data_IF_280773558117
#
_entry.id   IF_280773558117
#
_cell.length_a   1.000
_cell.length_b   1.000
_cell.length_c   1.000
_cell.angle_alpha   90.00
_cell.angle_beta   90.00
_cell.angle_gamma   90.00
#
_symmetry.space_group_name_H-M   'P 1'
#
loop_
_entity.id
_entity.type
_entity.pdbx_description
1 polymer ?
#
# COMPACT_ATOMS: atom_id res chain seq x y z
N UNK A 1 -72.14 10.39 -19.23
CA UNK A 1 -70.70 9.14 -19.04
C UNK A 1 -69.54 10.53 -19.96
N UNK A 2 -68.81 11.13 -18.86
CA UNK A 2 -67.60 11.79 -19.26
C UNK A 2 -66.82 12.29 -18.00
N UNK A 3 -67.09 11.82 -16.84
CA UNK A 3 -65.98 12.12 -15.84
C UNK A 3 -65.18 11.24 -15.15
N UNK A 4 -65.30 10.34 -15.53
CA UNK A 4 -64.67 8.76 -14.92
C UNK A 4 -63.36 8.70 -15.64
N UNK A 5 -63.39 9.39 -17.33
CA UNK A 5 -62.15 8.84 -17.90
C UNK A 5 -60.50 9.71 -17.29
N UNK A 6 -60.99 10.78 -17.30
CA UNK A 6 -59.90 12.17 -16.48
C UNK A 6 -58.61 11.34 -16.03
N UNK A 7 -59.23 10.84 -14.26
CA UNK A 7 -58.79 10.46 -13.30
C UNK A 7 -57.73 9.58 -13.20
N UNK A 8 -58.10 8.36 -14.38
CA UNK A 8 -57.48 7.29 -14.37
C UNK A 8 -55.63 7.61 -15.35
N UNK A 9 -55.47 8.38 -16.34
CA UNK A 9 -54.32 9.14 -16.10
C UNK A 9 -53.12 9.27 -15.55
N UNK A 10 -53.24 9.89 -14.58
CA UNK A 10 -52.27 10.14 -13.55
C UNK A 10 -51.97 8.86 -13.06
N UNK A 11 -52.95 8.13 -12.55
CA UNK A 11 -52.77 7.12 -11.59
C UNK A 11 -52.08 5.85 -12.76
N UNK A 12 -52.13 5.67 -13.53
CA UNK A 12 -51.14 4.77 -14.57
C UNK A 12 -49.78 5.10 -15.41
N UNK A 13 -49.82 6.41 -15.24
CA UNK A 13 -48.45 6.92 -15.19
C UNK A 13 -47.68 6.84 -13.55
N UNK A 14 -48.03 7.33 -13.00
CA UNK A 14 -47.21 7.52 -11.53
C UNK A 14 -47.08 5.73 -11.23
N UNK A 15 -47.77 4.53 -11.34
CA UNK A 15 -47.77 3.32 -11.48
C UNK A 15 -46.75 2.89 -12.45
N UNK A 16 -46.71 3.19 -13.52
CA UNK A 16 -44.90 2.86 -14.53
C UNK A 16 -44.31 3.61 -13.62
N UNK A 17 -44.10 5.06 -13.21
CA UNK A 17 -42.70 5.38 -12.75
C UNK A 17 -42.22 4.80 -11.57
N UNK A 18 -43.38 4.10 -10.72
CA UNK A 18 -42.56 3.20 -9.59
C UNK A 18 -42.14 2.08 -10.10
N UNK A 19 -42.68 1.33 -11.13
CA UNK A 19 -42.52 0.23 -11.36
C UNK A 19 -41.40 0.16 -12.30
N UNK A 20 -40.95 1.21 -12.63
CA UNK A 20 -39.56 1.60 -13.30
C UNK A 20 -38.53 1.74 -11.99
N UNK A 21 -38.78 2.70 -10.78
CA UNK A 21 -37.82 2.64 -9.86
C UNK A 21 -37.61 1.72 -9.21
N UNK A 22 -38.41 -0.15 -8.96
CA UNK A 22 -38.56 -0.79 -8.44
C UNK A 22 -37.75 -1.71 -9.56
N UNK A 23 -37.32 -1.74 -10.97
CA UNK A 23 -36.82 -2.55 -11.38
C UNK A 23 -35.41 -1.89 -11.73
N UNK A 24 -35.20 -0.88 -11.68
CA UNK A 24 -33.77 0.23 -10.81
C UNK A 24 -33.33 -0.58 -10.02
N UNK A 25 -34.05 -0.47 -9.03
CA UNK A 25 -33.77 -1.09 -7.51
C UNK A 25 -33.41 -2.75 -7.39
N UNK A 26 -33.99 -2.91 -8.26
CA UNK A 26 -33.25 -4.98 -8.43
C UNK A 26 -32.16 -5.16 -9.24
N UNK A 27 -32.18 -4.15 -10.16
CA UNK A 27 -30.96 -4.73 -10.82
C UNK A 27 -29.62 -4.01 -10.03
N UNK A 28 -29.57 -3.37 -9.47
CA UNK A 28 -28.61 -2.42 -8.51
C UNK A 28 -28.03 -4.04 -6.77
N UNK A 29 -29.23 -4.57 -6.85
CA UNK A 29 -29.46 -5.12 -5.55
C UNK A 29 -29.45 -7.32 -6.08
N UNK A 30 -27.66 -7.56 -5.84
CA UNK A 30 -27.76 -8.38 -5.87
C UNK A 30 -27.47 -9.65 -7.19
N UNK A 31 -26.14 -9.60 -7.27
CA UNK A 31 -25.10 -10.69 -8.32
C UNK A 31 -23.96 -10.97 -8.17
N UNK A 32 -24.13 -11.73 -7.36
CA UNK A 32 -22.97 -12.71 -6.69
C UNK A 32 -22.75 -13.84 -7.94
N UNK A 33 -21.72 -13.38 -9.19
CA UNK A 33 -20.89 -14.15 -9.57
C UNK A 33 -19.28 -14.37 -9.40
N UNK A 34 -19.41 -15.73 -8.71
CA UNK A 34 -18.15 -16.29 -8.96
C UNK A 34 -17.48 -16.68 -10.17
N UNK A 35 -16.77 -15.95 -10.14
CA UNK A 35 -16.13 -16.78 -11.55
C UNK A 35 -14.58 -16.77 -11.38
N UNK A 36 -13.95 -18.23 -10.79
CA UNK A 36 -12.91 -18.61 -10.65
C UNK A 36 -12.26 -18.95 -12.15
N UNK A 37 -10.74 -19.32 -11.82
CA UNK A 37 -9.77 -18.81 -12.29
C UNK A 37 -8.90 -18.53 -13.83
N UNK A 38 -9.12 -18.30 -14.50
CA UNK A 38 -8.03 -18.02 -15.87
C UNK A 38 -6.57 -18.46 -15.56
N UNK A 39 -6.63 -20.20 -15.72
CA UNK A 39 -5.53 -20.81 -15.99
C UNK A 39 -4.94 -20.52 -17.69
N UNK A 40 -3.51 -20.75 -17.68
CA UNK A 40 -2.74 -20.36 -18.88
C UNK A 40 -2.80 -22.25 -19.12
N UNK A 41 -2.86 -21.86 -20.82
CA UNK A 41 -2.46 -23.28 -21.24
C UNK A 41 -1.65 -22.94 -22.68
N UNK A 42 -0.81 -24.09 -23.91
CA UNK A 42 0.49 -24.10 -22.80
C UNK A 42 1.36 -23.86 -24.17
N UNK A 43 2.40 -24.48 -24.24
CA UNK A 43 3.96 -24.99 -25.10
C UNK A 43 4.34 -24.05 -25.94
N UNK A 44 5.75 -23.59 -26.33
CA UNK A 44 6.71 -24.14 -27.30
C UNK A 44 7.82 -24.81 -26.40
N UNK A 45 7.54 -26.31 -26.01
CA UNK A 45 8.80 -27.07 -26.18
C UNK A 45 9.83 -26.89 -27.21
N UNK A 46 11.30 -27.02 -27.47
CA UNK A 46 12.17 -26.87 -28.37
C UNK A 46 13.13 -27.96 -27.74
N UNK A 47 12.88 -28.90 -28.22
CA UNK A 47 13.89 -29.88 -27.50
C UNK A 47 15.51 -30.38 -28.46
N UNK A 48 16.25 -31.27 -27.77
CA UNK A 48 17.85 -30.16 -27.78
C UNK A 48 19.14 -31.58 -29.07
N UNK A 49 20.05 -30.86 -29.41
CA UNK A 49 21.03 -31.48 -29.92
C UNK A 49 22.78 -31.59 -29.62
N UNK A 50 23.27 -32.08 -29.69
CA UNK A 50 24.52 -32.65 -28.85
C UNK A 50 25.93 -31.77 -28.65
N UNK A 51 26.47 -31.90 -27.51
CA UNK A 51 27.76 -32.34 -27.61
C UNK A 51 29.14 -30.82 -27.28
N UNK A 52 29.42 -29.98 -26.47
CA UNK A 52 30.85 -30.87 -26.21
C UNK A 52 30.96 -30.22 -24.80
N UNK A 53 31.49 -30.91 -24.07
CA UNK A 53 32.19 -30.94 -22.58
C UNK A 53 34.06 -30.17 -22.89
N UNK A 54 34.13 -29.11 -22.54
CA UNK A 54 35.41 -29.03 -21.97
C UNK A 54 35.66 -28.04 -20.69
N UNK A 55 36.13 -28.81 -19.95
CA UNK A 55 36.45 -28.56 -18.45
C UNK A 55 37.77 -27.69 -18.93
N UNK A 56 37.81 -26.49 -18.80
CA UNK A 56 39.18 -25.58 -17.77
C UNK A 56 38.71 -24.87 -16.36
N UNK A 57 39.77 -25.55 -15.76
CA UNK A 57 39.14 -24.68 -14.95
C UNK A 57 41.64 -24.15 -15.10
N UNK A 58 40.93 -23.06 -15.15
CA UNK A 58 42.29 -22.53 -14.03
C UNK A 58 41.91 -20.59 -13.55
N UNK A 59 42.12 -20.87 -12.06
CA UNK A 59 41.98 -19.10 -11.64
C UNK A 59 41.50 -18.41 -11.10
N UNK A 60 41.12 -18.58 -9.50
CA UNK A 60 40.43 -18.03 -8.69
C UNK A 60 40.99 -16.31 -9.43
N UNK A 61 39.70 -15.55 -10.09
CA UNK A 61 40.37 -14.02 -9.84
C UNK A 61 39.55 -13.90 -8.56
N UNK A 62 40.75 -12.61 -7.71
CA UNK A 62 40.30 -12.60 -6.59
C UNK A 62 39.61 -11.09 -6.99
N UNK A 63 37.98 -11.11 -6.60
CA UNK A 63 37.27 -10.22 -7.54
C UNK A 63 37.47 -9.00 -6.05
N UNK A 64 38.17 -7.97 -6.41
CA UNK A 64 38.33 -6.64 -6.17
C UNK A 64 36.41 -5.89 -6.78
N UNK A 65 35.73 -6.98 -5.90
CA UNK A 65 34.49 -6.22 -6.09
C UNK A 65 34.20 -5.37 -4.85
N UNK A 66 34.49 -4.16 -4.64
CA UNK A 66 33.70 -3.44 -3.51
C UNK A 66 32.73 -3.32 -3.05
N UNK A 67 32.24 -3.80 -1.90
CA UNK A 67 30.80 -4.32 -1.81
C UNK A 67 29.94 -3.53 -1.37
N UNK A 68 28.31 -3.71 -2.06
CA UNK A 68 27.28 -2.64 -2.24
C UNK A 68 27.43 -2.06 -1.06
N UNK A 69 27.73 -2.02 0.65
CA UNK A 69 27.74 -1.57 1.71
C UNK A 69 28.36 -0.65 2.17
N UNK A 70 29.45 -0.60 1.00
CA UNK A 70 30.66 0.56 1.64
C UNK A 70 30.32 1.66 1.56
N UNK A 71 29.30 2.05 0.39
CA UNK A 71 28.83 3.38 -0.34
C UNK A 71 27.69 3.92 1.01
N UNK A 72 27.44 2.91 2.16
CA UNK A 72 26.28 3.74 2.55
C UNK A 72 27.42 3.55 4.32
N UNK A 73 28.74 3.71 4.40
CA UNK A 73 29.25 3.89 6.06
C UNK A 73 30.05 5.14 5.61
N UNK A 74 29.59 5.69 6.67
CA UNK A 74 30.55 7.42 6.43
C UNK A 74 31.90 6.74 6.93
N UNK A 75 32.95 7.18 6.69
CA UNK A 75 34.20 7.43 7.05
C UNK A 75 34.51 8.02 8.06
N UNK A 76 35.46 7.75 8.82
CA UNK A 76 36.14 8.98 10.13
C UNK A 76 35.34 9.05 10.58
N UNK A 77 33.93 8.70 10.56
CA UNK A 77 33.33 8.77 12.10
C UNK A 77 33.57 7.72 13.77
N UNK A 78 32.81 8.62 14.42
CA UNK A 78 33.12 7.83 15.56
C UNK A 78 32.46 6.23 15.64
N UNK A 79 33.05 5.16 16.59
CA UNK A 79 32.62 3.68 16.24
C UNK A 79 31.11 3.72 16.98
N UNK A 80 30.41 4.22 17.88
CA UNK A 80 29.30 4.26 18.56
C UNK A 80 28.63 4.45 17.64
N UNK A 81 28.47 5.56 16.48
CA UNK A 81 27.66 5.98 16.09
C UNK A 81 27.40 5.69 14.46
N UNK A 82 27.89 4.23 14.33
CA UNK A 82 28.31 3.37 12.54
C UNK A 82 27.27 2.99 12.79
N UNK A 83 26.13 3.26 11.18
CA UNK A 83 24.99 2.18 11.08
C UNK A 83 25.35 0.94 11.33
N UNK A 84 23.87 0.29 11.59
CA UNK A 84 24.26 -1.48 11.95
C UNK A 84 24.69 -1.76 10.63
N UNK A 85 24.98 -2.06 9.47
CA UNK A 85 24.90 -2.33 8.24
C UNK A 85 26.56 -2.56 7.66
N UNK A 86 27.41 -1.39 8.78
CA UNK A 86 28.61 -1.02 9.34
C UNK A 86 29.53 -2.22 9.99
N UNK A 87 29.14 -2.69 11.05
CA UNK A 87 29.36 -3.46 11.84
C UNK A 87 28.62 -4.57 11.94
N UNK A 88 29.34 -5.96 12.67
CA UNK A 88 29.22 -6.98 12.85
C UNK A 88 29.22 -7.90 14.49
N UNK A 89 28.10 -7.43 15.36
CA UNK A 89 28.10 -7.87 16.55
C UNK A 89 27.31 -9.11 17.42
N UNK A 90 28.30 -9.45 18.31
CA UNK A 90 28.24 -10.81 18.77
C UNK A 90 26.66 -10.22 19.74
N UNK A 91 25.89 -10.87 19.10
CA UNK A 91 24.49 -10.35 19.79
C UNK A 91 24.09 -11.69 20.71
N UNK A 92 24.02 -11.38 21.98
CA UNK A 92 23.31 -12.04 23.17
C UNK A 92 21.75 -12.03 23.57
N UNK A 93 21.23 -12.77 23.44
CA UNK A 93 19.97 -12.92 23.38
C UNK A 93 19.03 -12.91 24.59
N UNK A 94 19.82 -13.50 25.77
CA UNK A 94 19.43 -13.94 27.20
C UNK A 94 19.65 -12.64 27.99
N UNK A 95 19.28 -11.02 27.50
CA UNK A 95 18.82 -10.24 28.05
C UNK A 95 17.49 -9.73 28.47
N UNK A 96 17.04 -8.92 29.44
CA UNK A 96 15.54 -8.37 29.56
C UNK A 96 15.45 -7.25 28.68
N UNK A 97 14.19 -7.27 28.17
CA UNK A 97 13.39 -6.28 27.07
C UNK A 97 13.98 -5.06 27.83
N UNK A 98 13.89 -4.11 27.16
CA UNK A 98 13.85 -2.54 27.31
C UNK A 98 15.04 -2.56 28.71
N UNK A 99 16.35 -2.88 28.68
CA UNK A 99 17.02 -2.75 29.49
C UNK A 99 18.29 -2.46 28.92
N UNK A 100 19.14 -1.64 29.19
CA UNK A 100 20.53 -1.33 28.04
C UNK A 100 21.62 -2.55 28.16
N UNK A 101 22.44 -2.88 27.49
CA UNK A 101 23.25 -3.71 27.57
C UNK A 101 24.23 -3.45 26.12
N UNK A 102 25.47 -3.81 26.67
CA UNK A 102 26.81 -3.80 26.16
C UNK A 102 27.13 -4.79 25.07
N UNK A 103 26.76 -4.66 23.65
CA UNK A 103 27.35 -5.76 22.73
C UNK A 103 28.61 -5.58 22.35
N UNK A 104 29.72 -6.60 21.90
CA UNK A 104 31.05 -6.42 21.61
C UNK A 104 30.83 -6.60 20.13
N UNK A 105 31.15 -5.27 19.32
CA UNK A 105 31.17 -5.03 17.45
C UNK A 105 32.53 -5.36 17.26
N UNK A 106 32.08 -5.26 15.76
CA UNK A 106 33.77 -5.44 14.91
C UNK A 106 33.14 -4.71 13.90
N UNK A 107 33.76 -3.43 13.45
CA UNK A 107 33.93 -3.51 11.94
C UNK A 107 34.07 -3.94 10.45
N UNK A 108 33.00 -4.12 9.69
CA UNK A 108 32.86 -4.47 8.69
C UNK A 108 34.48 -3.89 7.88
N UNK A 109 34.72 -4.75 6.69
CA UNK A 109 36.61 -4.86 5.64
C UNK A 109 35.89 -3.76 5.11
N UNK A 110 37.09 -2.79 4.99
CA UNK A 110 37.01 -1.40 4.22
C UNK A 110 36.41 -0.12 4.94
N UNK A 111 35.51 -0.47 6.33
CA UNK A 111 35.19 0.27 7.26
C UNK A 111 36.33 1.09 8.02
N UNK A 112 36.34 2.19 8.20
CA UNK A 112 37.22 2.75 9.28
C UNK A 112 36.36 3.57 10.72
N UNK A 113 36.54 3.83 11.44
CA UNK A 113 36.18 4.26 12.28
C UNK A 113 37.12 5.13 13.51
N UNK A 114 37.05 5.88 14.14
CA UNK A 114 37.37 6.30 15.11
C UNK A 114 37.00 6.52 16.70
N UNK A 115 37.53 6.12 18.33
CA UNK A 115 37.07 5.96 19.58
C UNK A 115 37.36 7.84 19.37
N UNK A 116 36.37 7.97 20.97
CA UNK A 116 37.32 9.32 21.36
C UNK A 116 38.21 9.81 21.46
N UNK A 117 39.50 9.21 21.47
CA UNK A 117 40.48 9.61 21.38
C UNK A 117 41.34 9.64 20.41
N UNK A 118 40.21 9.35 19.17
CA UNK A 118 40.63 9.81 17.41
C UNK A 118 41.99 8.77 17.22
N UNK A 119 41.53 7.48 17.85
CA UNK A 119 42.29 6.20 17.38
C UNK A 119 41.64 5.51 16.71
N UNK A 120 41.99 5.11 15.73
CA UNK A 120 41.29 3.75 15.02
C UNK A 120 40.93 2.35 15.53
N UNK A 121 40.30 1.69 15.94
CA UNK A 121 39.92 0.68 16.36
C UNK A 121 38.77 -0.11 15.27
N UNK A 122 39.20 -1.50 15.56
CA UNK A 122 38.68 -2.71 14.55
C UNK A 122 37.35 -3.13 15.53
N UNK A 123 37.34 -3.42 17.00
CA UNK A 123 36.28 -3.85 17.93
C UNK A 123 36.32 -3.13 19.02
N UNK A 124 34.82 -2.91 19.18
CA UNK A 124 34.66 -1.97 20.35
C UNK A 124 33.52 -2.43 20.83
N UNK A 125 32.62 -1.74 22.19
CA UNK A 125 31.88 -2.28 22.66
C UNK A 125 30.71 -1.12 22.52
N UNK A 126 29.06 -1.61 21.98
CA UNK A 126 28.33 -1.01 21.82
C UNK A 126 27.58 -1.03 22.75
N UNK A 127 26.21 -0.01 23.34
CA UNK A 127 25.40 0.12 24.30
C UNK A 127 23.80 0.44 23.68
N UNK A 128 23.16 -0.77 23.85
CA UNK A 128 21.72 -0.76 22.73
C UNK A 128 20.97 -0.84 23.49
N UNK A 129 19.93 -0.67 23.91
CA UNK A 129 18.33 -1.45 24.06
C UNK A 129 18.21 -2.76 23.95
N UNK A 130 18.00 -3.70 24.81
CA UNK A 130 17.47 -5.02 24.66
C UNK A 130 16.48 -5.22 23.77
N UNK A 131 15.94 -5.20 22.83
CA UNK A 131 14.57 -5.37 22.01
C UNK A 131 15.12 -6.07 20.43
N UNK A 132 14.21 -7.27 20.05
CA UNK A 132 13.95 -7.13 18.71
C UNK A 132 13.72 -6.59 17.62
N UNK A 133 14.26 -6.78 16.27
CA UNK A 133 13.98 -5.49 15.61
C UNK A 133 12.63 -5.52 14.73
N UNK A 134 11.68 -6.60 15.01
CA UNK A 134 10.13 -6.38 15.09
C UNK A 134 9.53 -5.76 15.94
N UNK A 135 10.32 -5.56 17.24
CA UNK A 135 8.97 -5.31 18.46
C UNK A 135 9.25 -3.72 18.89
N UNK A 136 10.78 -2.61 17.89
CA UNK A 136 10.37 -1.63 17.65
C UNK A 136 8.81 -0.81 17.39
N UNK A 137 8.96 0.42 17.84
CA UNK A 137 8.36 1.75 17.70
C UNK A 137 8.08 2.20 15.94
N UNK A 138 6.82 2.17 15.76
CA UNK A 138 6.92 2.71 14.15
C UNK A 138 7.60 4.23 14.52
N UNK A 139 8.16 4.55 14.51
CA UNK A 139 9.36 5.74 14.70
C UNK A 139 10.24 5.29 13.84
N UNK A 140 10.84 3.98 14.09
CA UNK A 140 12.08 3.65 14.32
C UNK A 140 12.76 2.61 13.31
N UNK A 141 11.36 2.00 11.92
CA UNK A 141 11.58 1.55 11.02
C UNK A 141 10.53 2.13 10.34
N UNK A 142 11.10 1.55 8.95
CA UNK A 142 10.05 2.45 7.89
C UNK A 142 9.39 0.80 6.36
N UNK A 143 8.27 1.01 6.54
CA UNK A 143 7.82 -0.34 5.69
C UNK A 143 7.14 0.04 4.36
N UNK A 144 7.24 -0.87 3.65
CA UNK A 144 7.02 -0.51 1.89
C UNK A 144 5.93 -0.44 1.75
N UNK A 145 5.47 0.73 1.23
CA UNK A 145 3.52 1.24 0.84
C UNK A 145 3.23 0.74 -0.39
N UNK A 146 2.04 0.00 -0.47
CA UNK A 146 2.29 -0.57 -1.75
C UNK A 146 0.51 -0.12 -2.11
N UNK A 147 0.22 -0.04 -3.30
CA UNK A 147 -1.04 0.64 -3.79
C UNK A 147 -1.81 -0.53 -4.11
N UNK A 148 -1.39 -1.91 -4.37
CA UNK A 148 -2.08 -2.76 -4.73
C UNK A 148 -3.43 -3.25 -3.42
N UNK A 149 -4.35 -2.17 -3.04
CA UNK A 149 -5.05 -2.82 -1.88
C UNK A 149 -6.07 -1.46 -1.86
N UNK A 150 -6.99 -1.67 -1.21
CA UNK A 150 -7.94 -0.93 -1.15
C UNK A 150 -8.01 -0.53 0.72
N UNK A 151 -7.50 0.91 0.82
CA UNK A 151 -7.46 2.10 1.72
C UNK A 151 -9.08 1.54 2.38
N UNK A 152 -10.25 2.07 1.31
CA UNK A 152 -11.63 2.12 2.17
C UNK A 152 -12.68 0.79 1.49
N UNK A 153 -12.92 -0.35 2.66
CA UNK A 153 -13.56 -1.68 2.27
C UNK A 153 -14.07 -1.70 3.50
N UNK A 154 -15.20 -2.50 3.60
CA UNK A 154 -15.57 -3.31 4.91
C UNK A 154 -15.41 -5.17 5.18
N UNK A 155 -15.00 -5.28 5.51
CA UNK A 155 -13.98 -4.86 6.88
C UNK A 155 -12.29 -4.05 6.18
N UNK A 156 -11.61 -3.19 6.92
CA UNK A 156 -10.97 -2.24 6.47
C UNK A 156 -9.75 -3.45 6.11
N UNK A 157 -9.22 -3.69 5.04
CA UNK A 157 -8.52 -4.44 3.85
C UNK A 157 -6.99 -4.17 5.05
N UNK A 158 -6.13 -5.10 5.34
CA UNK A 158 -4.74 -5.50 5.82
C UNK A 158 -3.83 -6.02 4.66
N UNK A 159 -2.64 -5.60 4.53
CA UNK A 159 -1.72 -5.87 3.45
C UNK A 159 -0.71 -6.41 4.25
N UNK A 160 -0.21 -7.55 4.02
CA UNK A 160 1.65 -7.92 4.46
C UNK A 160 2.53 -6.84 3.53
N UNK A 161 3.70 -6.32 4.50
CA UNK A 161 4.44 -5.95 3.88
C UNK A 161 5.84 -5.96 5.07
N UNK A 162 6.88 -5.49 3.81
CA UNK A 162 8.16 -5.48 4.59
C UNK A 162 8.80 -4.08 5.33
N UNK A 163 8.53 -4.38 6.44
CA UNK A 163 9.07 -3.44 7.44
C UNK A 163 10.91 -3.31 7.65
N UNK A 164 11.91 -2.87 7.15
CA UNK A 164 12.91 -2.40 7.47
C UNK A 164 13.63 -1.35 8.53
N UNK A 165 13.96 -1.84 9.56
CA UNK A 165 15.24 -0.86 10.75
C UNK A 165 15.62 0.62 10.22
N UNK A 166 15.55 1.31 10.62
CA UNK A 166 16.58 2.63 10.28
C UNK A 166 17.67 2.47 10.80
N UNK A 167 18.52 2.94 9.84
CA UNK A 167 20.09 2.52 9.91
C UNK A 167 20.92 3.33 11.45
N UNK A 168 20.41 4.20 12.22
CA UNK A 168 21.01 4.62 12.81
C UNK A 168 20.29 3.13 14.37
N UNK A 169 19.42 2.66 14.51
CA UNK A 169 18.17 1.93 15.58
C UNK A 169 19.20 0.68 15.37
N UNK A 170 20.16 0.38 16.37
CA UNK A 170 20.07 -1.16 16.82
C UNK A 170 19.41 -2.19 17.26
N UNK A 171 19.09 -3.37 16.91
CA UNK A 171 18.20 -4.09 17.07
C UNK A 171 18.82 -5.61 17.17
N UNK A 172 17.95 -6.53 17.88
CA UNK A 172 18.40 -8.09 17.99
C UNK A 172 17.72 -8.56 16.50
N UNK A 173 18.25 -9.74 16.06
CA UNK A 173 17.52 -10.16 14.97
C UNK A 173 17.51 -9.59 13.55
N UNK A 174 16.40 -10.20 12.73
CA UNK A 174 16.70 -9.65 11.41
C UNK A 174 16.10 -8.29 11.17
N UNK A 175 16.90 -7.25 10.69
CA UNK A 175 16.31 -5.70 10.05
C UNK A 175 15.16 -6.14 9.53
N UNK A 176 15.03 -6.95 8.29
CA UNK A 176 13.48 -6.89 8.00
C UNK A 176 12.97 -8.09 8.73
N UNK A 177 11.81 -7.58 8.25
CA UNK A 177 10.67 -8.27 9.11
C UNK A 177 9.46 -8.22 8.35
N UNK A 178 8.58 -8.91 7.78
CA UNK A 178 7.14 -8.87 7.60
C UNK A 178 6.37 -8.19 9.23
N UNK A 179 5.30 -7.30 8.52
CA UNK A 179 4.30 -6.66 9.30
C UNK A 179 3.09 -6.48 8.47
N UNK A 180 1.89 -6.89 9.14
CA UNK A 180 0.49 -6.62 8.74
C UNK A 180 0.24 -5.39 9.30
N UNK A 181 -0.01 -4.29 7.76
CA UNK A 181 -0.22 -3.07 8.40
C UNK A 181 -1.71 -2.60 7.39
N UNK A 182 -2.63 -1.75 7.93
CA UNK A 182 -3.77 -1.02 6.94
C UNK A 182 -3.26 -0.72 6.11
N UNK A 183 -4.56 -0.52 4.48
CA UNK A 183 -4.24 0.08 3.85
C UNK A 183 -4.51 1.35 3.81
N UNK A 184 -3.30 2.20 3.33
CA UNK A 184 -3.76 3.60 3.31
C UNK A 184 -2.72 4.38 2.53
N UNK A 185 -3.65 4.11 1.16
CA UNK A 185 -3.10 4.81 -0.30
C UNK A 185 -4.16 6.00 -0.58
N UNK A 186 -3.44 7.37 -1.40
CA UNK A 186 -4.28 7.95 -1.95
C UNK A 186 -4.03 7.96 -3.09
N UNK A 187 -5.27 7.90 -4.07
CA UNK A 187 -5.20 7.98 -5.82
C UNK A 187 -5.42 9.45 -6.53
N UNK A 188 -5.50 10.51 -5.82
CA UNK A 188 -5.15 11.57 -5.97
C UNK A 188 -6.24 12.36 -6.12
N UNK A 189 -7.23 11.76 -5.88
CA UNK A 189 -8.72 12.42 -5.41
C UNK A 189 -8.77 13.71 -4.47
N UNK A 190 -9.00 14.62 -4.85
CA UNK A 190 -9.37 15.79 -3.67
C UNK A 190 -11.12 15.75 -3.82
N UNK A 191 -11.02 15.71 -2.04
CA UNK A 191 -12.54 15.85 -1.57
C UNK A 191 -13.37 16.73 -1.79
N UNK A 192 -12.43 18.00 -1.99
CA UNK A 192 -13.09 19.31 -2.33
C UNK A 192 -13.04 19.52 -3.76
N UNK A 193 -12.57 19.21 -4.96
CA UNK A 193 -12.81 19.02 -6.29
C UNK A 193 -14.25 18.02 -6.51
N UNK A 194 -14.17 16.84 -5.78
CA UNK A 194 -15.57 16.12 -5.65
C UNK A 194 -16.54 16.91 -5.51
N UNK A 195 -16.80 17.68 -4.26
CA UNK A 195 -17.74 18.33 -3.82
C UNK A 195 -18.03 19.30 -4.67
N UNK A 196 -17.36 19.77 -5.09
CA UNK A 196 -17.21 21.67 -5.88
C UNK A 196 -17.85 20.77 -7.31
N UNK A 197 -17.46 19.53 -8.08
CA UNK A 197 -18.31 18.89 -9.25
C UNK A 197 -19.80 18.60 -8.51
N UNK A 198 -19.89 17.95 -7.49
CA UNK A 198 -21.56 17.71 -7.41
C UNK A 198 -22.53 18.79 -7.30
N UNK A 199 -21.81 20.02 -6.64
CA UNK A 199 -22.69 21.03 -6.34
C UNK A 199 -22.96 21.95 -7.77
N UNK A 200 -21.73 21.56 -8.96
CA UNK A 200 -22.21 22.68 -9.86
C UNK A 200 -22.94 21.77 -11.01
N UNK A 201 -22.10 20.35 -11.56
CA UNK A 201 -22.57 19.41 -12.61
C UNK A 201 -22.87 18.27 -12.23
N UNK A 202 -23.80 17.95 -10.76
CA UNK A 202 -23.78 17.03 -10.16
C UNK A 202 -24.69 16.21 -11.41
N UNK A 203 -25.78 17.08 -11.60
CA UNK A 203 -26.77 17.00 -12.55
C UNK A 203 -26.81 15.86 -13.31
N UNK A 204 -25.45 16.05 -13.83
CA UNK A 204 -24.86 15.18 -15.11
C UNK A 204 -24.01 14.22 -14.79
N UNK A 205 -24.05 13.79 -13.32
CA UNK A 205 -23.12 13.13 -13.02
C UNK A 205 -21.77 13.28 -12.72
N UNK A 206 -21.23 14.16 -13.15
CA UNK A 206 -19.49 15.02 -13.35
C UNK A 206 -18.76 14.24 -11.62
N UNK A 207 -19.71 14.33 -10.61
CA UNK A 207 -18.91 13.98 -9.46
C UNK A 207 -18.64 12.39 -9.92
N UNK A 208 -19.35 11.62 -10.08
CA UNK A 208 -19.52 10.17 -9.98
C UNK A 208 -18.20 9.65 -11.01
N UNK A 209 -18.64 10.43 -12.74
CA UNK A 209 -17.15 10.26 -13.36
C UNK A 209 -15.78 10.66 -12.73
N UNK A 210 -15.78 11.98 -11.98
CA UNK A 210 -14.39 12.20 -11.35
C UNK A 210 -13.69 11.11 -10.30
N UNK A 211 -14.89 10.46 -9.65
CA UNK A 211 -15.12 9.50 -8.82
C UNK A 211 -14.39 7.77 -9.64
N UNK A 212 -14.35 7.88 -10.84
CA UNK A 212 -14.66 6.51 -11.39
C UNK A 212 -16.10 5.44 -11.09
N UNK A 213 -16.80 5.94 -11.22
CA UNK A 213 -18.24 5.51 -10.87
C UNK A 213 -18.91 5.76 -12.19
N UNK A 214 -18.29 5.53 -13.15
CA UNK A 214 -18.78 5.66 -14.49
C UNK A 214 -20.19 5.07 -14.72
N UNK A 215 -20.69 4.21 -14.54
CA UNK A 215 -21.87 3.67 -14.60
C UNK A 215 -22.93 4.50 -14.01
N UNK A 216 -22.58 4.75 -12.69
CA UNK A 216 -23.66 5.63 -12.04
C UNK A 216 -24.04 6.95 -12.68
N UNK A 217 -23.05 7.11 -13.24
CA UNK A 217 -22.56 8.58 -13.61
C UNK A 217 -23.57 8.75 -14.62
N UNK A 218 -23.14 7.52 -15.90
CA UNK A 218 -24.39 7.39 -16.99
C UNK A 218 -25.54 6.93 -16.92
N UNK A 219 -26.07 6.70 -15.08
CA UNK A 219 -27.56 6.91 -15.28
C UNK A 219 -27.86 8.42 -14.41
N UNK A 220 -27.10 8.88 -14.25
CA UNK A 220 -27.53 10.37 -13.85
C UNK A 220 -27.80 10.94 -15.00
N UNK A 221 -27.35 10.85 -16.22
CA UNK A 221 -27.16 11.52 -17.37
C UNK A 221 -28.28 11.50 -18.02
N UNK A 222 -28.50 10.28 -18.41
CA UNK A 222 -29.78 9.95 -18.85
C UNK A 222 -31.51 10.41 -17.95
N UNK A 223 -30.99 9.86 -17.03
CA UNK A 223 -32.37 10.89 -15.95
C UNK A 223 -32.38 11.73 -16.02
N UNK A 224 -31.63 13.18 -16.86
CA UNK A 224 -31.29 14.27 -16.81
C UNK A 224 -31.08 14.84 -14.88
N UNK A 225 -30.11 14.21 -14.06
CA UNK A 225 -30.38 14.53 -13.02
C UNK A 225 -31.27 14.17 -12.02
N UNK A 226 -32.63 13.85 -12.49
CA UNK A 226 -33.48 13.52 -11.61
C UNK A 226 -34.22 14.60 -10.85
N UNK A 227 -33.84 16.26 -11.65
CA UNK A 227 -34.79 17.39 -11.32
C UNK A 227 -33.91 18.14 -10.23
N UNK A 228 -32.55 17.76 -9.96
CA UNK A 228 -31.56 18.03 -8.53
C UNK A 228 -31.55 17.14 -7.66
N UNK A 229 -32.58 16.29 -7.15
CA UNK A 229 -33.18 15.27 -6.16
C UNK A 229 -31.48 15.04 -5.78
N UNK A 230 -31.05 14.12 -7.25
CA UNK A 230 -29.50 13.18 -6.93
C UNK A 230 -28.63 14.11 -6.95
N UNK A 231 -28.93 15.59 -7.21
CA UNK A 231 -27.67 16.52 -6.79
C UNK A 231 -27.52 16.68 -5.10
N UNK A 232 -28.44 16.92 -4.85
CA UNK A 232 -28.73 17.33 -3.25
C UNK A 232 -28.31 15.79 -1.95
N UNK A 233 -28.84 14.89 -2.71
CA UNK A 233 -28.29 13.62 -2.18
C UNK A 233 -26.59 13.75 -2.36
N UNK A 234 -26.26 13.65 -3.57
CA UNK A 234 -24.69 13.25 -4.01
C UNK A 234 -23.40 14.33 -2.91
N UNK A 235 -24.41 15.69 -3.08
CA UNK A 235 -23.50 16.80 -2.56
C UNK A 235 -23.90 16.09 -0.59
N UNK A 236 -24.69 15.53 0.27
CA UNK A 236 -24.90 15.09 1.16
C UNK A 236 -23.86 13.80 1.41
N UNK A 237 -23.66 13.09 0.89
CA UNK A 237 -23.31 11.73 0.43
C UNK A 237 -21.54 12.37 0.70
N UNK A 238 -21.21 12.75 -0.51
CA UNK A 238 -19.66 13.14 -0.63
C UNK A 238 -19.33 14.11 0.97
N UNK A 239 -20.19 14.84 0.96
CA UNK A 239 -20.04 16.15 2.31
C UNK A 239 -19.76 15.07 3.60
N UNK A 240 -20.25 13.77 3.88
CA UNK A 240 -20.03 13.20 5.03
C UNK A 240 -18.93 12.30 4.51
N UNK A 241 -18.48 11.95 3.64
CA UNK A 241 -17.31 11.07 3.13
C UNK A 241 -17.69 9.71 2.95
N UNK A 242 -19.47 9.58 2.64
CA UNK A 242 -19.60 7.77 3.04
C UNK A 242 -19.73 7.78 1.88
N UNK A 243 -19.15 7.99 0.53
CA UNK A 243 -18.95 7.84 -0.74
C UNK A 243 -17.34 8.24 -0.91
N UNK A 244 -16.31 7.10 -1.37
CA UNK A 244 -14.91 7.46 -2.01
C UNK A 244 -15.06 7.14 -3.33
N UNK A 245 -13.76 7.47 -3.55
CA UNK A 245 -12.91 6.87 -4.80
C UNK A 245 -13.73 5.24 -5.67
N UNK A 246 -13.19 4.99 -6.71
CA UNK A 246 -13.51 3.47 -6.72
C UNK A 246 -12.79 2.55 -6.92
N UNK A 247 -11.70 3.25 -6.70
CA UNK A 247 -10.49 2.15 -6.42
C UNK A 247 -10.51 1.86 -5.15
N UNK A 248 -11.10 2.63 -4.25
CA UNK A 248 -11.53 2.25 -2.56
C UNK A 248 -9.74 3.15 -2.31
N UNK A 249 -9.58 3.93 -2.78
CA UNK A 249 -8.47 4.90 -2.06
C UNK A 249 -9.08 5.72 -0.98
N UNK A 250 -7.82 6.50 -0.68
CA UNK A 250 -8.77 7.78 0.59
C UNK A 250 -8.14 9.09 -0.41
N UNK A 251 -9.50 9.90 -0.05
CA UNK A 251 -9.32 11.27 -0.66
C UNK A 251 -8.28 12.20 0.10
N UNK A 252 -7.38 13.12 -0.71
CA UNK A 252 -6.16 13.88 -0.38
C UNK A 252 -7.15 15.28 0.03
#
# INVERSE_FOLDING_TARGET
>A
MAAAVVLLRPLCRLCRVVLFLSQFYILSGGGSFSEEPSQPLPQAIKDPGPTRTFTAVPRAAESTDIPPYVMKCPSNGLCSRLPADCIDCKTNFSCVYGKPVTFDCTVKPSVTCVDPDFKSQKSFVLNMTCRFCWQLPEADYECFSSSDCRAVSCPRQRYPTNCTVRDHVHCLGNRTFPKMLYCNWTGGYKWSTALALSITLGGFGADRFYLGQWREGLGKLFSFGGLGIWTLIDVLLIGVGYVGPADGSLYI
#
